data_IF_137264975184
#
_entry.id   IF_137264975184
#
_cell.length_a   1.000
_cell.length_b   1.000
_cell.length_c   1.000
_cell.angle_alpha   90.00
_cell.angle_beta   90.00
_cell.angle_gamma   90.00
#
_symmetry.space_group_name_H-M   'P 1'
#
loop_
_entity.id
_entity.type
_entity.pdbx_description
1 polymer ?
#
# COMPACT_ATOMS: atom_id res chain seq x y z
N UNK A 1 -16.59 -1.66 -3.74
CA UNK A 1 -15.56 -1.97 -4.49
C UNK A 1 -14.64 -2.84 -4.19
N UNK A 2 -14.72 -3.55 -5.81
CA UNK A 2 -13.58 -5.01 -5.56
C UNK A 2 -12.08 -4.43 -6.50
N UNK A 3 -11.27 -4.99 -6.38
CA UNK A 3 -10.36 -4.88 -6.66
C UNK A 3 -9.41 -4.41 -7.95
N UNK A 4 -10.52 -4.33 -9.27
CA UNK A 4 -10.28 -4.18 -10.23
C UNK A 4 -11.11 -3.15 -10.48
N UNK A 5 -12.26 -2.83 -9.74
CA UNK A 5 -13.18 -1.02 -9.82
C UNK A 5 -11.97 0.07 -8.67
N UNK A 6 -11.10 -0.71 -7.72
CA UNK A 6 -10.48 0.17 -7.35
C UNK A 6 -8.92 0.92 -7.87
N UNK A 7 -8.74 -0.60 -9.17
CA UNK A 7 -7.62 -0.19 -9.70
C UNK A 7 -7.66 0.89 -10.80
N UNK A 8 -9.32 0.43 -11.43
CA UNK A 8 -9.59 1.81 -11.93
C UNK A 8 -9.40 3.28 -11.73
N UNK A 9 -10.70 2.66 -10.42
CA UNK A 9 -10.64 4.34 -10.26
C UNK A 9 -9.59 5.09 -9.34
N UNK A 10 -8.18 4.62 -9.10
CA UNK A 10 -6.56 5.10 -9.07
C UNK A 10 -6.07 5.57 -10.70
N UNK A 11 -6.81 4.56 -11.54
CA UNK A 11 -6.34 5.56 -12.86
C UNK A 11 -6.69 6.53 -12.99
N UNK A 12 -7.96 6.63 -12.76
CA UNK A 12 -8.41 7.86 -13.22
C UNK A 12 -8.45 8.78 -12.48
N UNK A 13 -8.32 8.78 -10.94
CA UNK A 13 -8.10 9.62 -10.05
C UNK A 13 -6.57 10.13 -10.85
N UNK A 14 -5.62 9.59 -10.36
CA UNK A 14 -4.60 10.04 -10.85
C UNK A 14 -4.41 10.42 -11.87
N UNK A 15 -4.63 10.09 -13.25
CA UNK A 15 -4.54 11.01 -14.22
C UNK A 15 -4.95 12.11 -15.18
N UNK A 16 -6.22 12.22 -13.83
CA UNK A 16 -7.01 13.69 -14.09
C UNK A 16 -5.98 14.68 -12.95
N UNK A 17 -5.10 14.16 -12.02
CA UNK A 17 -4.20 15.19 -11.58
C UNK A 17 -2.66 14.93 -12.02
N UNK A 18 -2.63 14.38 -13.28
CA UNK A 18 -1.32 14.34 -13.89
C UNK A 18 -0.11 13.65 -13.40
N UNK A 19 -0.46 12.79 -12.18
CA UNK A 19 0.02 11.72 -11.07
C UNK A 19 0.68 11.00 -11.90
N UNK A 20 0.02 10.10 -12.56
CA UNK A 20 0.19 9.09 -13.66
C UNK A 20 1.59 9.57 -14.40
N UNK A 21 2.24 10.61 -14.33
CA UNK A 21 3.36 11.35 -15.51
C UNK A 21 4.41 10.96 -14.46
N UNK A 22 4.40 10.86 -13.18
CA UNK A 22 5.63 10.88 -12.46
C UNK A 22 6.83 10.05 -13.03
N UNK A 23 8.41 10.57 -12.65
CA UNK A 23 9.03 10.09 -13.21
C UNK A 23 8.59 7.97 -11.82
N UNK A 24 8.75 6.74 -12.65
CA UNK A 24 8.56 5.63 -11.34
C UNK A 24 9.61 5.92 -10.43
N UNK A 25 10.88 6.49 -10.58
CA UNK A 25 12.14 6.60 -9.11
C UNK A 25 11.00 7.48 -8.48
N UNK A 26 10.44 8.34 -8.82
CA UNK A 26 10.16 9.32 -7.84
C UNK A 26 8.56 8.13 -7.38
N UNK A 27 7.85 7.52 -8.17
CA UNK A 27 7.17 6.84 -7.04
C UNK A 27 7.48 5.23 -6.02
N UNK A 28 8.80 5.25 -6.71
CA UNK A 28 9.25 4.23 -5.53
C UNK A 28 9.50 4.90 -4.16
N UNK A 29 10.04 6.25 -4.41
CA UNK A 29 10.22 7.40 -3.24
C UNK A 29 9.34 7.41 -2.34
N UNK A 30 8.27 7.07 -2.68
CA UNK A 30 6.58 7.33 -2.38
C UNK A 30 6.64 6.24 -1.98
N UNK A 31 6.79 4.93 -2.08
CA UNK A 31 6.22 3.69 -1.85
C UNK A 31 6.65 3.52 -0.65
N UNK A 32 8.33 3.84 -0.55
CA UNK A 32 9.19 3.41 0.89
C UNK A 32 8.68 4.54 1.95
N UNK A 33 8.19 6.01 1.50
CA UNK A 33 7.73 6.70 2.49
C UNK A 33 6.90 5.98 3.06
N UNK A 34 5.38 5.64 2.30
CA UNK A 34 4.47 4.82 2.75
C UNK A 34 4.63 3.48 3.42
N UNK A 35 5.65 2.89 2.96
CA UNK A 35 5.53 1.58 3.95
C UNK A 35 6.77 2.27 5.08
N UNK A 36 7.60 3.25 5.51
CA UNK A 36 7.95 3.78 6.78
C UNK A 36 6.68 4.35 7.36
N UNK A 37 5.94 4.98 7.19
CA UNK A 37 3.90 5.21 7.88
C UNK A 37 3.30 4.00 8.58
N UNK A 38 3.45 2.81 7.62
CA UNK A 38 3.03 1.83 7.61
C UNK A 38 3.61 1.07 8.72
N UNK A 39 5.33 0.92 8.99
CA UNK A 39 5.89 1.03 10.41
C UNK A 39 5.55 1.66 10.96
N UNK A 40 5.47 2.99 11.65
CA UNK A 40 5.44 3.43 12.32
C UNK A 40 4.06 3.63 13.23
N UNK A 41 2.65 3.59 12.40
CA UNK A 41 1.53 2.89 12.75
C UNK A 41 1.39 1.56 13.36
N UNK A 42 2.20 0.69 13.01
CA UNK A 42 2.29 -0.69 13.81
C UNK A 42 2.69 0.03 15.16
N UNK A 43 3.84 0.30 15.04
CA UNK A 43 4.73 0.70 16.31
C UNK A 43 3.69 1.28 17.46
N UNK A 44 3.17 2.31 16.95
CA UNK A 44 2.22 2.82 17.84
C UNK A 44 0.91 1.95 18.29
N UNK A 45 0.41 0.91 17.47
CA UNK A 45 -0.91 0.07 17.58
C UNK A 45 -0.30 -1.10 19.27
N UNK A 46 1.23 -1.47 18.56
CA UNK A 46 1.72 -2.60 19.35
C UNK A 46 2.35 -2.28 21.02
N UNK A 47 3.58 -1.23 20.33
CA UNK A 47 4.28 -1.00 21.89
C UNK A 47 4.22 0.75 22.07
N UNK A 48 3.13 1.33 21.42
CA UNK A 48 3.44 2.89 21.26
C UNK A 48 4.73 3.46 20.71
N UNK A 49 4.61 4.85 21.24
CA UNK A 49 5.44 5.35 20.70
C UNK A 49 6.04 6.22 22.39
N UNK A 50 7.69 5.89 22.16
CA UNK A 50 8.49 6.47 23.20
C UNK A 50 9.15 7.77 22.86
N UNK A 51 8.21 8.20 22.99
CA UNK A 51 8.14 10.63 22.62
C UNK A 51 7.10 11.01 23.69
N UNK A 52 8.13 11.27 24.55
CA UNK A 52 7.24 12.44 25.34
C UNK A 52 6.66 13.37 25.28
N UNK A 53 6.33 13.92 24.13
CA UNK A 53 5.31 14.92 23.80
C UNK A 53 3.96 14.62 22.63
N UNK A 54 4.34 12.79 22.76
CA UNK A 54 2.88 12.45 21.71
C UNK A 54 1.88 11.53 22.86
N UNK A 55 0.51 11.78 22.65
CA UNK A 55 -0.42 11.27 23.34
C UNK A 55 -0.82 10.32 22.35
N UNK A 56 -0.51 8.61 23.32
CA UNK A 56 -0.90 7.75 23.08
C UNK A 56 -2.51 7.80 22.25
N UNK A 57 -2.49 7.44 21.17
CA UNK A 57 -3.76 7.35 20.69
C UNK A 57 -4.72 5.70 21.18
N UNK A 58 -6.05 5.99 21.12
CA UNK A 58 -6.71 4.66 21.40
C UNK A 58 -6.35 3.77 20.51
N UNK A 59 -6.81 2.35 20.87
CA UNK A 59 -6.47 1.23 19.88
C UNK A 59 -7.14 1.32 18.26
N UNK A 60 -8.60 2.25 18.39
CA UNK A 60 -9.17 2.49 16.90
C UNK A 60 -9.13 3.46 16.68
N UNK A 61 -7.93 4.62 17.31
CA UNK A 61 -7.36 5.65 16.73
C UNK A 61 -6.40 5.14 15.71
N UNK A 62 -5.45 4.25 16.17
CA UNK A 62 -4.20 3.76 15.60
C UNK A 62 -4.61 2.57 14.59
N UNK A 63 -5.43 2.23 14.89
CA UNK A 63 -6.37 0.92 13.97
C UNK A 63 -6.52 1.65 12.78
N UNK A 64 -6.82 3.05 12.29
CA UNK A 64 -7.77 4.01 11.72
C UNK A 64 -6.34 3.92 11.17
N UNK A 65 -5.36 4.50 11.75
CA UNK A 65 -4.03 5.10 10.98
C UNK A 65 -3.16 4.16 10.09
N UNK A 66 -3.51 2.88 10.95
CA UNK A 66 -2.66 1.95 9.99
C UNK A 66 -3.48 1.37 8.80
N UNK A 67 -4.96 1.47 8.66
CA UNK A 67 -5.45 1.57 7.57
C UNK A 67 -5.33 2.52 6.77
N UNK A 68 -5.44 3.98 7.18
CA UNK A 68 -4.78 4.88 6.08
C UNK A 68 -3.50 4.19 5.23
N UNK A 69 -2.41 4.38 6.05
CA UNK A 69 -1.31 4.09 5.83
C UNK A 69 -0.84 2.56 4.81
N UNK A 70 -1.87 1.60 5.11
CA UNK A 70 -1.68 0.31 4.11
C UNK A 70 -2.56 0.87 2.98
N UNK A 71 -3.30 1.80 2.74
CA UNK A 71 -4.17 2.11 1.99
C UNK A 71 -3.07 3.12 0.96
N UNK A 72 -2.27 3.67 1.29
CA UNK A 72 -1.14 4.96 0.63
C UNK A 72 0.08 3.80 -0.33
N UNK A 73 0.47 2.89 0.62
CA UNK A 73 1.28 1.70 0.28
C UNK A 73 0.37 0.80 -1.24
N UNK A 74 -1.11 0.28 -0.57
CA UNK A 74 -1.70 -0.31 -1.59
C UNK A 74 -2.04 0.99 -2.98
N UNK A 75 -2.04 2.00 -3.02
CA UNK A 75 -2.31 3.10 -4.06
C UNK A 75 -1.41 3.55 -4.85
N UNK A 76 0.06 3.68 -4.14
CA UNK A 76 1.57 3.61 -5.08
C UNK A 76 1.55 2.26 -5.69
N UNK A 77 0.97 0.79 -5.02
CA UNK A 77 1.26 -0.77 -5.83
C UNK A 77 0.50 -0.64 -7.10
N UNK A 78 -0.94 0.06 -7.29
CA UNK A 78 -1.84 0.14 -7.92
C UNK A 78 -1.01 1.28 -9.09
N UNK A 79 -0.74 2.28 -9.09
CA UNK A 79 0.04 3.44 -9.91
C UNK A 79 0.98 2.68 -10.56
N UNK A 80 1.96 2.07 -9.48
CA UNK A 80 2.97 0.90 -10.56
C UNK A 80 2.55 0.14 -11.33
N UNK A 81 1.22 -0.18 -11.15
CA UNK A 81 0.57 -1.52 -11.63
C UNK A 81 0.41 -0.81 -13.27
N UNK A 82 -0.49 -0.22 -12.82
CA UNK A 82 -1.48 0.97 -14.00
C UNK A 82 -0.17 1.33 -14.77
N UNK A 83 0.85 1.52 -14.49
CA UNK A 83 2.33 2.47 -15.54
C UNK A 83 2.37 1.24 -16.45
N UNK A 84 2.37 0.30 -16.04
CA UNK A 84 3.47 -1.38 -16.62
C UNK A 84 1.87 -1.73 -17.03
N UNK A 85 0.74 -1.44 -17.03
CA UNK A 85 -0.29 -2.32 -17.83
C UNK A 85 0.03 -3.80 -17.07
N UNK A 86 -0.33 -3.76 -16.11
CA UNK A 86 -0.39 -4.92 -14.97
C UNK A 86 -1.37 -5.09 -13.98
N UNK A 87 -2.86 -5.89 -14.22
CA UNK A 87 -3.40 -6.31 -13.28
C UNK A 87 -3.41 -6.44 -11.85
N UNK A 88 -4.51 -5.99 -11.12
CA UNK A 88 -3.99 -6.60 -9.50
C UNK A 88 -4.21 -8.01 -9.27
N UNK A 89 -5.32 -8.27 -10.21
CA UNK A 89 -5.57 -10.16 -10.58
C UNK A 89 -4.32 -11.01 -11.01
N UNK A 90 -3.33 -10.20 -11.90
CA UNK A 90 -2.62 -11.12 -12.67
C UNK A 90 -1.42 -11.73 -11.55
N UNK A 91 -1.24 -10.20 -10.66
CA UNK A 91 -0.28 -10.03 -9.86
C UNK A 91 -0.48 -10.87 -8.44
N UNK A 92 -1.66 -10.97 -7.97
CA UNK A 92 -2.47 -12.10 -7.20
C UNK A 92 -2.01 -13.53 -7.05
N UNK A 93 -2.81 -13.78 -8.74
CA UNK A 93 -2.80 -15.04 -9.56
C UNK A 93 -0.90 -15.83 -8.98
N UNK A 94 -0.26 -14.40 -9.35
CA UNK A 94 1.32 -15.00 -9.43
C UNK A 94 2.29 -15.26 -8.47
N UNK A 95 1.55 -14.33 -7.55
CA UNK A 95 1.83 -14.90 -6.04
C UNK A 95 1.23 -15.98 -5.15
N UNK A 96 0.08 -16.14 -5.59
CA UNK A 96 -0.59 -17.50 -5.11
C UNK A 96 -0.12 -18.28 -5.84
N UNK A 97 0.44 -18.60 -6.88
CA UNK A 97 1.20 -19.78 -7.59
C UNK A 97 2.47 -19.82 -6.99
N UNK A 98 3.63 -18.69 -7.00
CA UNK A 98 4.37 -18.86 -6.74
C UNK A 98 4.74 -19.29 -4.96
N UNK A 99 3.62 -19.48 -4.08
CA UNK A 99 3.77 -20.24 -2.68
C UNK A 99 3.07 -20.92 -2.56
N UNK A 100 2.45 -21.77 -3.44
CA UNK A 100 1.57 -22.86 -3.56
C UNK A 100 2.81 -23.91 -4.42
N UNK A 101 3.74 -23.62 -5.20
CA UNK A 101 4.85 -24.20 -5.74
C UNK A 101 6.17 -24.30 -4.55
N UNK A 102 6.35 -23.39 -4.29
CA UNK A 102 7.19 -23.54 -3.04
C UNK A 102 7.25 -24.30 -1.99
N UNK A 103 5.58 -25.19 -1.59
CA UNK A 103 5.40 -25.85 -0.85
C UNK A 103 4.11 -27.00 -0.80
N UNK A 104 3.97 -27.22 -2.40
CA UNK A 104 3.95 -28.16 -2.54
C UNK A 104 4.55 -29.19 -2.62
N UNK A 105 5.74 -29.36 -2.47
CA UNK A 105 6.94 -30.47 -2.32
C UNK A 105 7.18 -30.49 -0.51
N UNK A 106 6.83 -29.63 0.29
CA UNK A 106 7.25 -30.39 1.78
C UNK A 106 5.61 -30.92 2.34
#
# INVERSE_FOLDING_TARGET
>A
MNINEFQHWVKDYYQQRQWSDLNIFVRIGFLAEETGEVARAIRALEIGRDRPDEIEGTYEQNKRELTEELGDVLGNLVVIANKYDISLEDILEAHKDKLQARYASK
#
